data_IF_796117080881
#
_entry.id   IF_796117080881
#
_cell.length_a   1.000
_cell.length_b   1.000
_cell.length_c   1.000
_cell.angle_alpha   90.00
_cell.angle_beta   90.00
_cell.angle_gamma   90.00
#
_symmetry.space_group_name_H-M   'P 1'
#
loop_
_entity.id
_entity.type
_entity.pdbx_description
1 polymer ?
#
# COMPACT_ATOMS: atom_id res chain seq x y z
N UNK A 1 -32.14 21.46 -17.29
CA UNK A 1 -30.70 21.24 -17.67
C UNK A 1 -30.21 20.98 -15.81
N UNK A 2 -29.66 19.93 -15.48
CA UNK A 2 -29.25 19.21 -14.23
C UNK A 2 -28.36 20.03 -14.40
N UNK A 3 -27.44 20.80 -13.36
CA UNK A 3 -26.88 21.15 -12.66
C UNK A 3 -25.40 19.99 -11.93
N UNK A 4 -24.72 20.07 -13.08
CA UNK A 4 -23.28 19.45 -13.15
C UNK A 4 -22.57 19.42 -11.65
N UNK A 5 -22.95 18.21 -11.03
CA UNK A 5 -22.85 18.31 -9.27
C UNK A 5 -21.20 18.24 -9.24
N UNK A 6 -20.30 18.71 -9.96
CA UNK A 6 -19.14 19.21 -9.40
C UNK A 6 -18.53 18.49 -8.57
N UNK A 7 -19.26 18.83 -7.13
CA UNK A 7 -18.53 18.12 -5.85
C UNK A 7 -18.01 16.55 -5.78
N UNK A 8 -19.11 16.00 -6.40
CA UNK A 8 -18.93 14.57 -6.65
C UNK A 8 -18.10 14.06 -7.75
N UNK A 9 -17.79 14.75 -8.33
CA UNK A 9 -16.15 14.69 -9.21
C UNK A 9 -15.00 14.69 -8.87
N UNK A 10 -14.69 15.82 -7.71
CA UNK A 10 -13.78 16.23 -7.08
C UNK A 10 -13.19 15.47 -6.19
N UNK A 11 -14.62 14.85 -5.02
CA UNK A 11 -14.47 13.78 -4.00
C UNK A 11 -13.84 12.61 -4.47
N UNK A 12 -14.22 12.40 -5.83
CA UNK A 12 -14.13 10.39 -6.80
C UNK A 12 -12.50 10.93 -6.70
N UNK A 13 -11.88 12.00 -7.56
CA UNK A 13 -11.02 12.23 -8.09
C UNK A 13 -9.80 12.49 -6.60
N UNK A 14 -9.87 13.30 -5.54
CA UNK A 14 -9.12 13.07 -4.70
C UNK A 14 -9.38 11.89 -3.53
N UNK A 15 -10.08 10.91 -3.63
CA UNK A 15 -10.10 9.50 -3.14
C UNK A 15 -9.56 8.78 -3.87
N UNK A 16 -9.54 8.94 -5.52
CA UNK A 16 -8.58 7.94 -6.36
C UNK A 16 -6.99 8.38 -6.45
N UNK A 17 -7.22 9.58 -5.93
CA UNK A 17 -5.30 10.55 -5.45
C UNK A 17 -4.49 9.97 -4.50
N UNK A 18 -5.67 9.54 -3.66
CA UNK A 18 -5.19 9.17 -1.94
C UNK A 18 -4.63 7.48 -2.49
N UNK A 19 -3.20 7.24 -2.65
CA UNK A 19 -2.16 6.14 -2.53
C UNK A 19 -2.64 5.57 -0.92
N UNK A 20 -3.05 4.14 -1.33
CA UNK A 20 -3.32 2.95 -0.56
C UNK A 20 -2.30 2.34 -0.35
N UNK A 21 -1.38 3.05 1.50
CA UNK A 21 -0.25 2.33 1.80
C UNK A 21 -0.42 1.01 2.31
N UNK A 22 0.33 -0.18 1.84
CA UNK A 22 0.51 -1.29 2.74
C UNK A 22 1.85 -1.26 3.43
N UNK A 23 1.39 -1.50 4.71
CA UNK A 23 3.05 -2.04 5.93
C UNK A 23 3.28 -3.46 5.62
N UNK A 24 4.42 -3.61 4.85
CA UNK A 24 4.45 -5.47 4.69
C UNK A 24 5.97 -5.38 5.78
N UNK A 25 5.85 -6.52 6.62
CA UNK A 25 6.48 -7.18 7.61
C UNK A 25 7.18 -8.59 7.24
N UNK A 26 8.46 -8.91 7.20
CA UNK A 26 9.28 -9.87 6.88
C UNK A 26 9.81 -10.14 7.87
N UNK A 27 9.58 -11.54 8.88
CA UNK A 27 10.31 -12.32 9.66
C UNK A 27 11.86 -12.92 8.67
N UNK A 28 12.86 -13.21 9.33
CA UNK A 28 13.87 -14.12 9.04
C UNK A 28 14.46 -14.72 10.10
N UNK A 29 14.60 -15.67 9.68
CA UNK A 29 15.18 -16.17 10.99
C UNK A 29 16.99 -16.39 10.97
N UNK A 30 17.35 -16.17 11.48
CA UNK A 30 18.88 -16.10 11.35
C UNK A 30 19.08 -18.24 11.66
N UNK A 31 20.22 -18.75 11.02
CA UNK A 31 20.71 -19.87 11.37
C UNK A 31 21.17 -20.04 12.93
N UNK A 32 21.33 -18.81 13.89
CA UNK A 32 21.51 -19.23 14.95
C UNK A 32 20.51 -18.64 15.98
N UNK A 33 19.35 -18.84 15.37
CA UNK A 33 17.70 -19.35 16.16
C UNK A 33 17.48 -17.76 16.71
N UNK A 34 18.03 -16.63 15.83
CA UNK A 34 17.37 -14.96 16.09
C UNK A 34 16.35 -14.86 15.16
N UNK A 35 15.50 -13.83 15.53
CA UNK A 35 14.59 -13.56 14.73
C UNK A 35 14.88 -11.85 14.57
N UNK A 36 15.02 -11.89 13.21
CA UNK A 36 14.90 -10.21 12.58
C UNK A 36 13.81 -10.24 11.95
N UNK A 37 12.97 -8.79 12.00
CA UNK A 37 11.51 -8.27 11.47
C UNK A 37 12.44 -6.98 10.24
N UNK A 38 12.09 -7.44 8.87
CA UNK A 38 12.15 -6.53 8.01
C UNK A 38 11.06 -5.34 7.39
N UNK A 39 10.98 -4.37 7.58
CA UNK A 39 9.43 -3.41 7.87
C UNK A 39 9.58 -2.20 6.61
N UNK A 40 8.66 -2.47 5.91
CA UNK A 40 8.76 -1.35 5.00
C UNK A 40 7.13 -0.88 4.49
N UNK A 41 6.73 0.29 3.81
CA UNK A 41 6.09 0.59 3.28
C UNK A 41 5.85 0.78 2.18
N UNK A 42 4.77 -0.08 1.44
CA UNK A 42 5.04 0.00 -0.16
C UNK A 42 3.27 0.61 -0.37
N UNK A 43 3.44 1.21 -1.79
CA UNK A 43 1.84 0.99 -2.28
C UNK A 43 1.44 -0.33 -1.88
N UNK A 44 0.13 -0.37 -1.88
CA UNK A 44 -0.99 -1.47 -1.42
C UNK A 44 -0.58 -2.18 -3.15
N UNK A 45 -1.05 -2.10 -4.23
CA UNK A 45 -1.16 -2.58 -5.40
C UNK A 45 0.36 -3.17 -6.17
N UNK A 46 1.36 -2.87 -5.22
CA UNK A 46 2.87 -3.50 -5.15
C UNK A 46 3.64 -4.63 -4.34
N UNK A 47 2.29 -4.79 -3.10
CA UNK A 47 2.57 -5.82 -1.85
C UNK A 47 2.88 -7.02 -2.90
N UNK A 48 2.08 -7.71 -3.36
CA UNK A 48 2.56 -8.78 -4.44
C UNK A 48 3.98 -9.24 -4.96
N UNK A 49 4.04 -7.97 -5.66
CA UNK A 49 5.74 -8.19 -6.48
C UNK A 49 6.30 -7.87 -5.45
N UNK A 50 6.23 -7.31 -4.45
CA UNK A 50 7.66 -6.95 -3.23
C UNK A 50 8.07 -8.37 -2.48
N UNK A 51 6.77 -9.19 -2.21
CA UNK A 51 6.69 -10.62 -1.66
C UNK A 51 7.59 -11.49 -3.05
N UNK A 52 7.39 -11.68 -4.24
CA UNK A 52 8.02 -11.98 -5.06
C UNK A 52 9.88 -11.92 -5.34
N UNK A 53 10.06 -10.69 -4.88
CA UNK A 53 11.79 -10.39 -4.99
C UNK A 53 12.13 -10.20 -3.63
N UNK A 54 11.22 -10.09 -2.79
CA UNK A 54 11.78 -11.13 -1.64
C UNK A 54 12.75 -12.19 -1.49
#
# INVERSE_FOLDING_TARGET
MAKKQTFGDKVLAAKLAQRKMAKVIISEKSPRGTISYRTVTVDADKVGDYFKNS
#
